data_IF_153012336186
#
_entry.id   IF_153012336186
#
_cell.length_a   1.000
_cell.length_b   1.000
_cell.length_c   1.000
_cell.angle_alpha   90.00
_cell.angle_beta   90.00
_cell.angle_gamma   90.00
#
_symmetry.space_group_name_H-M   'P 1'
#
loop_
_entity.id
_entity.type
_entity.pdbx_description
1 polymer ?
#
# COMPACT_ATOMS: atom_id res chain seq x y z
N UNK A 1 -44.31 -21.64 17.48
CA UNK A 1 -44.88 -20.32 17.63
C UNK A 1 -44.60 -19.43 16.70
N UNK A 2 -46.07 -18.52 16.36
CA UNK A 2 -46.45 -17.84 15.37
C UNK A 2 -46.07 -16.22 15.61
N UNK A 3 -45.14 -15.69 15.27
CA UNK A 3 -45.23 -14.48 15.71
C UNK A 3 -45.87 -13.68 14.61
N UNK A 4 -47.12 -12.71 15.44
CA UNK A 4 -48.29 -12.03 15.03
C UNK A 4 -48.07 -10.96 13.83
N UNK A 5 -48.88 -10.58 12.92
CA UNK A 5 -48.16 -9.77 11.93
C UNK A 5 -48.00 -8.26 12.77
N UNK A 6 -48.36 -8.09 14.01
CA UNK A 6 -47.85 -6.84 14.77
C UNK A 6 -46.59 -6.77 15.25
N UNK A 7 -46.08 -7.74 15.25
CA UNK A 7 -44.50 -7.82 16.46
C UNK A 7 -43.36 -7.78 14.85
N UNK A 8 -43.91 -7.74 13.59
CA UNK A 8 -43.11 -7.80 12.75
C UNK A 8 -42.94 -6.27 12.13
N UNK A 9 -44.36 -6.15 11.99
CA UNK A 9 -44.49 -4.59 11.90
C UNK A 9 -43.72 -3.53 12.99
N UNK A 10 -43.67 -3.96 14.32
CA UNK A 10 -43.06 -3.17 15.28
C UNK A 10 -41.00 -3.55 14.88
N UNK A 11 -40.95 -4.68 14.71
CA UNK A 11 -39.28 -5.19 14.23
C UNK A 11 -38.93 -4.34 12.95
N UNK A 12 -39.55 -4.03 12.24
CA UNK A 12 -39.12 -3.10 10.90
C UNK A 12 -39.26 -2.00 10.88
N UNK A 13 -39.77 -1.67 11.84
CA UNK A 13 -40.12 -0.02 12.70
C UNK A 13 -38.82 0.62 13.84
N UNK A 14 -38.13 -0.46 14.00
CA UNK A 14 -37.41 -0.67 14.87
C UNK A 14 -35.93 -0.26 14.30
N UNK A 15 -36.13 -0.94 13.20
CA UNK A 15 -35.03 -1.54 12.39
C UNK A 15 -34.56 -0.02 10.87
N UNK A 16 -35.67 0.20 11.00
CA UNK A 16 -35.76 1.45 10.23
C UNK A 16 -35.33 2.84 11.04
N UNK A 17 -35.75 3.01 11.86
CA UNK A 17 -35.47 3.96 12.74
C UNK A 17 -33.88 3.44 13.18
N UNK A 18 -33.24 2.54 13.19
CA UNK A 18 -32.23 2.32 13.93
C UNK A 18 -31.21 3.07 12.59
N UNK A 19 -31.37 2.37 11.47
CA UNK A 19 -30.73 2.52 10.38
C UNK A 19 -30.79 4.24 10.11
N UNK A 20 -31.64 4.96 10.43
CA UNK A 20 -31.58 5.98 10.36
C UNK A 20 -30.98 6.95 11.65
N UNK A 21 -30.65 6.08 12.66
CA UNK A 21 -29.99 6.95 13.59
C UNK A 21 -28.66 6.74 13.33
N UNK A 22 -28.56 5.36 13.08
CA UNK A 22 -27.18 5.05 12.55
C UNK A 22 -26.41 5.62 11.55
N UNK A 23 -27.16 6.00 10.31
CA UNK A 23 -27.34 7.11 8.93
C UNK A 23 -26.72 8.21 9.41
N UNK A 24 -27.63 9.40 10.28
CA UNK A 24 -27.53 10.61 10.80
C UNK A 24 -26.05 10.90 12.07
N UNK A 25 -26.47 9.90 13.07
CA UNK A 25 -25.24 9.85 14.19
C UNK A 25 -23.51 9.61 13.16
N UNK A 26 -23.77 8.45 11.93
CA UNK A 26 -22.23 8.86 11.38
C UNK A 26 -22.34 10.18 10.54
N UNK A 27 -23.33 10.99 9.66
CA UNK A 27 -23.48 12.50 9.32
C UNK A 27 -22.97 12.97 10.11
N UNK A 28 -23.26 13.36 11.56
CA UNK A 28 -23.01 14.21 12.31
C UNK A 28 -21.76 14.02 13.19
N UNK A 29 -21.25 12.69 13.40
CA UNK A 29 -19.90 12.44 13.57
C UNK A 29 -19.07 12.97 12.60
N UNK A 30 -18.77 12.84 10.82
CA UNK A 30 -18.64 13.12 10.10
C UNK A 30 -18.38 14.78 10.30
N UNK A 31 -19.90 15.79 10.57
CA UNK A 31 -19.98 17.11 10.93
C UNK A 31 -18.91 17.49 12.05
N UNK A 32 -19.01 17.42 12.98
CA UNK A 32 -18.29 17.19 14.14
C UNK A 32 -16.99 17.42 14.21
N UNK A 33 -16.15 16.20 13.09
CA UNK A 33 -15.16 16.23 13.58
C UNK A 33 -14.47 17.29 12.47
N UNK A 34 -14.82 18.16 12.64
CA UNK A 34 -14.25 19.46 11.74
C UNK A 34 -13.03 20.08 12.34
N UNK A 35 -11.70 18.81 12.99
CA UNK A 35 -10.60 19.08 12.52
C UNK A 35 -10.01 18.96 11.39
N UNK A 36 -10.12 19.85 10.21
CA UNK A 36 -9.48 19.54 9.00
C UNK A 36 -8.31 18.53 8.48
N UNK A 37 -8.56 17.35 8.72
CA UNK A 37 -8.15 15.90 8.55
C UNK A 37 -8.54 15.83 6.90
N UNK A 38 -7.88 15.88 5.99
CA UNK A 38 -8.10 15.14 4.52
C UNK A 38 -7.73 14.17 4.69
N UNK A 39 -8.24 12.85 5.40
CA UNK A 39 -7.69 11.67 5.18
C UNK A 39 -8.78 10.86 5.29
N UNK A 40 -9.15 9.82 3.81
CA UNK A 40 -9.87 9.18 3.62
C UNK A 40 -9.18 7.29 3.48
N UNK A 41 -10.11 7.15 3.30
CA UNK A 41 -9.65 5.35 3.71
C UNK A 41 -10.71 4.50 2.95
N UNK A 42 -10.68 3.28 3.02
CA UNK A 42 -11.53 2.75 2.53
C UNK A 42 -10.54 0.41 2.64
N UNK A 43 -11.39 -0.12 2.35
CA UNK A 43 -10.82 -1.76 2.61
C UNK A 43 -11.50 -2.41 1.83
N UNK A 44 -10.78 -3.41 1.45
CA UNK A 44 -11.36 -4.69 0.32
C UNK A 44 -10.36 -5.94 1.09
N UNK A 45 -11.30 -7.05 0.28
CA UNK A 45 -10.45 -8.32 0.37
C UNK A 45 -9.75 -8.66 -0.88
N UNK A 46 -9.08 -9.49 -0.95
CA UNK A 46 -8.64 -10.64 -2.05
C UNK A 46 -8.18 -11.49 -1.25
N UNK A 47 -8.56 -12.58 -2.55
CA UNK A 47 -8.45 -14.09 -2.87
C UNK A 47 -7.18 -14.35 -2.88
N UNK A 48 -5.93 -13.84 -2.21
CA UNK A 48 -4.27 -13.74 -2.56
C UNK A 48 -3.64 -14.19 -1.28
N UNK A 49 -2.21 -14.56 -1.00
CA UNK A 49 -1.62 -14.38 -0.29
C UNK A 49 -1.29 -12.61 0.20
N UNK A 50 -0.89 -12.04 1.72
CA UNK A 50 -0.83 -10.73 2.00
C UNK A 50 0.30 -10.33 1.00
N UNK A 51 1.69 -10.81 0.85
CA UNK A 51 2.67 -10.83 -0.03
C UNK A 51 2.41 -10.16 -1.34
N UNK A 52 1.62 -10.96 -1.65
CA UNK A 52 1.19 -10.84 -3.47
C UNK A 52 0.09 -10.02 -3.64
N UNK A 53 -0.84 -9.59 -2.49
CA UNK A 53 -2.01 -8.83 -2.50
C UNK A 53 -0.71 -7.23 -2.33
N UNK A 54 0.22 -7.20 -1.46
CA UNK A 54 1.02 -5.83 -1.39
C UNK A 54 2.03 -5.89 -2.74
N UNK A 55 2.45 -6.93 -3.32
CA UNK A 55 2.98 -6.47 -4.65
C UNK A 55 2.50 -6.04 -5.22
N UNK A 56 1.31 -6.56 -6.10
CA UNK A 56 0.23 -5.95 -6.59
C UNK A 56 -0.14 -4.76 -6.45
N UNK A 57 -0.81 -4.36 -5.46
CA UNK A 57 -0.96 -3.17 -4.85
C UNK A 57 -0.47 -1.86 -5.23
N UNK A 58 0.84 -2.13 -5.05
CA UNK A 58 2.41 -1.64 -4.97
C UNK A 58 2.23 -1.27 -6.82
N UNK A 59 2.55 -2.58 -7.34
CA UNK A 59 2.85 -2.15 -8.90
C UNK A 59 1.41 -1.23 -9.48
N UNK A 60 0.22 -1.28 -9.07
CA UNK A 60 -1.07 -0.31 -9.22
C UNK A 60 -0.93 0.54 -9.68
N UNK A 61 -0.29 1.24 -8.17
CA UNK A 61 -0.27 2.23 -7.14
C UNK A 61 0.61 3.45 -8.06
N UNK A 62 1.82 2.22 -8.03
CA UNK A 62 3.39 3.01 -9.01
C UNK A 62 2.72 2.98 -10.32
N UNK A 63 2.52 2.17 -11.24
CA UNK A 63 2.41 2.14 -12.43
C UNK A 63 1.16 2.93 -13.12
N UNK A 64 -0.05 2.30 -12.59
CA UNK A 64 -0.86 3.33 -13.01
C UNK A 64 -1.65 4.70 -12.48
N UNK A 65 -1.40 4.55 -11.46
CA UNK A 65 -1.69 6.00 -10.26
C UNK A 65 -0.20 7.19 -10.11
N UNK A 66 0.37 6.79 -10.77
CA UNK A 66 1.99 7.66 -10.71
C UNK A 66 2.51 7.82 -9.11
N UNK A 67 1.97 6.65 -8.54
CA UNK A 67 2.41 7.36 -7.07
C UNK A 67 4.18 6.35 -6.98
N UNK A 68 4.60 7.04 -6.13
CA UNK A 68 6.63 7.35 -6.44
C UNK A 68 6.77 6.35 -4.45
N UNK A 69 7.19 5.44 -4.62
CA UNK A 69 6.86 4.39 -3.71
C UNK A 69 8.45 5.37 -2.65
N UNK A 70 7.52 5.43 -1.42
CA UNK A 70 8.78 6.04 -0.21
C UNK A 70 9.13 5.18 0.98
N UNK A 71 8.42 4.24 0.87
CA UNK A 71 8.90 3.67 1.88
C UNK A 71 7.73 1.66 2.61
N UNK A 72 8.63 0.98 2.58
CA UNK A 72 7.64 -0.41 2.67
C UNK A 72 8.61 -1.11 3.65
N UNK A 73 7.60 -1.74 4.65
CA UNK A 73 7.58 -2.89 5.74
C UNK A 73 6.71 -4.35 5.44
N UNK A 74 6.96 -5.06 6.00
CA UNK A 74 5.91 -7.11 5.95
C UNK A 74 4.70 -6.49 5.06
N UNK A 75 3.62 -5.65 5.94
CA UNK A 75 2.76 -5.37 5.56
C UNK A 75 1.96 -4.34 4.84
N UNK A 76 2.57 -3.07 4.76
CA UNK A 76 2.70 -2.27 4.14
C UNK A 76 3.63 -1.27 3.29
N UNK A 77 3.02 -0.47 2.17
CA UNK A 77 3.68 0.29 1.27
C UNK A 77 3.25 1.71 1.26
N UNK A 78 3.81 2.61 1.90
CA UNK A 78 3.98 4.23 2.01
C UNK A 78 4.28 4.82 0.48
N UNK A 79 2.86 5.22 -0.34
CA UNK A 79 3.38 6.17 -1.46
C UNK A 79 3.61 7.98 -1.37
N UNK A 80 4.05 8.92 -2.26
CA UNK A 80 3.76 10.06 -2.28
C UNK A 80 3.27 9.95 -3.73
N UNK A 81 2.39 10.99 -4.17
CA UNK A 81 1.97 11.65 -5.47
C UNK A 81 1.53 12.68 -5.23
N UNK A 82 1.78 13.98 -6.14
CA UNK A 82 1.69 15.07 -6.41
C UNK A 82 -0.37 14.78 -7.39
N UNK A 83 -0.83 15.82 -7.04
CA UNK A 83 -1.93 15.37 -7.46
C UNK A 83 -2.90 15.27 -9.36
N UNK A 84 -3.61 14.45 -9.06
CA UNK A 84 -3.92 13.64 -10.32
C UNK A 84 -3.54 14.26 -11.45
N UNK A 85 -3.23 14.09 -12.69
CA UNK A 85 -2.84 14.51 -14.48
C UNK A 85 -4.57 14.87 -14.94
N UNK A 86 -4.97 15.91 -14.99
CA UNK A 86 -6.24 16.50 -15.13
C UNK A 86 -6.84 17.47 -14.79
N UNK A 87 -6.55 17.58 -13.20
CA UNK A 87 -7.36 18.19 -12.25
C UNK A 87 -6.45 19.31 -11.97
N UNK A 88 -6.90 20.05 -12.37
CA UNK A 88 -5.80 21.72 -12.61
C UNK A 88 -6.30 22.48 -11.15
N UNK A 89 -7.46 22.25 -10.64
CA UNK A 89 -7.97 22.97 -9.18
C UNK A 89 -8.95 22.49 -8.13
N UNK A 90 -8.83 22.98 -6.56
CA UNK A 90 -9.33 22.47 -6.02
C UNK A 90 -10.72 23.26 -5.54
N UNK A 91 -11.64 22.96 -5.76
CA UNK A 91 -13.08 24.07 -5.54
C UNK A 91 -13.13 24.68 -3.98
N UNK A 92 -12.83 25.68 -4.43
CA UNK A 92 -12.55 26.56 -2.60
C UNK A 92 -11.20 26.19 -2.01
N UNK A 93 -10.17 26.01 -2.72
CA UNK A 93 -9.39 25.74 -2.02
C UNK A 93 -8.62 27.52 -1.96
N UNK A 94 -8.31 28.46 -2.68
CA UNK A 94 -8.17 29.66 -2.40
C UNK A 94 -7.17 29.93 -3.51
N UNK A 95 -7.63 28.95 -4.52
CA UNK A 95 -6.30 29.10 -5.85
C UNK A 95 -5.36 28.43 -6.03
N UNK A 96 -5.18 27.43 -5.03
CA UNK A 96 -4.13 25.96 -4.96
C UNK A 96 -4.62 25.36 -6.01
N UNK A 97 -3.46 24.93 -7.45
CA UNK A 97 -3.53 23.76 -8.02
C UNK A 97 -3.45 22.49 -7.70
N UNK A 98 -4.61 21.58 -8.00
CA UNK A 98 -4.30 20.18 -7.00
C UNK A 98 -2.84 19.64 -7.43
N UNK A 99 -2.35 20.03 -8.38
CA UNK A 99 -1.03 19.24 -9.08
C UNK A 99 0.17 19.68 -7.61
N UNK A 100 0.01 21.06 -7.00
CA UNK A 100 0.63 21.52 -6.06
C UNK A 100 0.40 20.72 -4.29
N UNK A 101 -0.65 19.87 -4.27
CA UNK A 101 -1.04 19.42 -3.18
C UNK A 101 -0.41 17.84 -2.64
N UNK A 102 0.49 17.72 -2.24
CA UNK A 102 1.29 16.17 -1.78
C UNK A 102 0.30 15.51 -1.21
N UNK A 103 0.34 14.61 -1.36
CA UNK A 103 -0.83 13.29 -1.44
C UNK A 103 -0.20 12.14 -0.57
N UNK A 104 -0.40 11.40 0.27
CA UNK A 104 0.74 10.54 0.90
C UNK A 104 -0.38 9.28 0.41
N UNK A 105 -0.17 8.47 -0.05
CA UNK A 105 -0.73 7.06 0.12
C UNK A 105 -0.45 5.53 0.99
N UNK A 106 -1.11 5.08 1.41
CA UNK A 106 -0.74 4.26 2.72
C UNK A 106 -1.33 3.14 2.12
N UNK A 107 -0.98 1.66 1.87
CA UNK A 107 -1.66 0.28 1.61
C UNK A 107 -1.03 -0.34 2.85
N UNK A 108 -1.98 -1.05 2.78
CA UNK A 108 -1.92 -2.00 4.13
C UNK A 108 -2.51 -3.19 3.92
N UNK A 109 -1.54 -4.29 3.89
CA UNK A 109 -2.21 -5.62 3.48
C UNK A 109 -1.46 -6.73 4.78
N UNK A 110 -3.07 -6.84 5.15
CA UNK A 110 -3.31 -7.61 6.66
C UNK A 110 -3.93 -9.38 6.50
N UNK A 111 -3.25 -9.72 6.43
CA UNK A 111 -3.54 -11.62 6.51
C UNK A 111 -4.73 -12.25 6.49
N UNK A 112 -5.46 -13.05 6.85
CA UNK A 112 -6.75 -13.17 7.15
C UNK A 112 -6.91 -14.98 7.09
N UNK A 113 -6.07 -15.41 6.20
CA UNK A 113 -5.64 -16.78 5.96
C UNK A 113 -4.21 -16.94 4.65
N UNK A 114 -3.91 -18.12 4.94
CA UNK A 114 -2.69 -18.42 3.78
C UNK A 114 -3.36 -17.96 2.67
N UNK A 115 -4.69 -17.97 2.39
CA UNK A 115 -5.03 -17.84 0.71
C UNK A 115 -5.72 -16.08 0.68
N UNK A 116 -5.46 -15.79 1.90
CA UNK A 116 -7.06 -14.52 2.14
C UNK A 116 -6.11 -13.17 2.95
N UNK A 117 -6.33 -11.74 1.93
CA UNK A 117 -5.88 -10.48 2.59
C UNK A 117 -7.35 -9.79 2.44
N UNK A 118 -6.84 -8.98 4.07
CA UNK A 118 -7.66 -7.71 3.61
C UNK A 118 -6.80 -6.44 3.09
N UNK A 119 -6.94 -5.55 2.39
CA UNK A 119 -5.98 -5.04 1.71
C UNK A 119 -7.08 -3.38 2.41
N UNK A 120 -6.05 -2.28 3.01
CA UNK A 120 -6.91 -1.51 2.97
C UNK A 120 -5.95 0.14 2.36
N UNK A 121 -6.64 0.89 2.10
CA UNK A 121 -5.42 1.92 1.47
C UNK A 121 -6.39 2.93 2.12
N UNK A 122 -5.37 4.28 2.18
CA UNK A 122 -5.65 5.50 2.69
C UNK A 122 -5.06 6.45 1.78
N UNK A 123 -5.58 7.70 1.73
CA UNK A 123 -5.17 9.34 1.07
C UNK A 123 -5.35 9.82 2.21
N UNK A 124 -4.32 10.25 2.09
CA UNK A 124 -3.96 11.50 3.19
C UNK A 124 -2.91 12.70 2.58
N UNK A 125 -4.02 13.88 2.70
CA UNK A 125 -2.96 15.18 2.54
C UNK A 125 -1.80 15.36 3.46
N UNK A 126 -1.06 16.39 3.38
CA UNK A 126 -0.07 16.92 4.27
C UNK A 126 -1.07 17.65 5.61
N UNK A 127 -0.81 17.49 6.41
CA UNK A 127 -1.56 17.79 7.99
C UNK A 127 -1.39 19.08 8.11
N UNK A 128 -0.53 19.88 7.49
CA UNK A 128 -0.66 21.51 7.63
C UNK A 128 -1.33 22.18 6.99
N UNK A 129 -2.06 20.98 5.61
CA UNK A 129 -3.12 21.74 4.65
C UNK A 129 -4.46 21.64 5.05
N UNK A 130 -5.13 22.95 5.44
CA UNK A 130 -6.24 23.31 5.37
C UNK A 130 -7.08 23.36 4.69
N UNK A 131 -8.01 22.84 4.20
CA UNK A 131 -8.90 23.06 3.02
C UNK A 131 -10.43 23.45 3.35
N UNK A 132 -11.38 24.64 2.57
CA UNK A 132 -12.32 24.89 2.89
C UNK A 132 -13.40 23.78 2.93
N UNK A 133 -14.40 23.58 3.33
CA UNK A 133 -15.33 22.58 3.50
C UNK A 133 -15.65 21.96 1.86
N UNK A 134 -16.12 22.61 1.33
CA UNK A 134 -16.46 22.40 -0.07
C UNK A 134 -15.04 21.89 -0.81
N UNK A 135 -13.76 21.95 -0.50
CA UNK A 135 -12.53 21.18 -1.08
C UNK A 135 -12.18 19.84 -0.56
N UNK A 136 -12.80 19.53 0.71
CA UNK A 136 -12.49 18.42 1.47
C UNK A 136 -13.31 17.04 1.34
N UNK A 137 -14.80 17.85 0.99
CA UNK A 137 -16.15 17.40 0.24
C UNK A 137 -15.40 16.60 -0.93
N UNK A 138 -15.13 17.64 -1.95
CA UNK A 138 -14.40 17.38 -3.12
C UNK A 138 -13.22 16.31 -3.72
N UNK A 139 -12.62 16.46 -2.44
CA UNK A 139 -10.76 15.65 -2.25
C UNK A 139 -11.88 14.17 -1.71
N UNK A 140 -12.91 14.13 -0.75
CA UNK A 140 -13.36 12.71 -0.75
C UNK A 140 -14.18 11.89 -1.70
N UNK A 141 -14.71 13.02 -2.68
CA UNK A 141 -15.36 11.89 -3.77
C UNK A 141 -13.97 11.77 -4.41
N UNK A 142 -13.50 12.34 -4.41
CA UNK A 142 -11.95 12.01 -5.78
C UNK A 142 -11.44 10.88 -5.24
N UNK A 143 -11.14 10.66 -4.14
CA UNK A 143 -10.34 9.67 -3.65
C UNK A 143 -11.18 8.39 -2.89
N UNK A 144 -12.95 8.52 -2.91
CA UNK A 144 -13.23 7.54 -3.18
C UNK A 144 -13.30 7.02 -4.70
N UNK A 145 -13.12 7.86 -5.75
CA UNK A 145 -13.54 6.71 -7.24
C UNK A 145 -12.23 6.53 -7.16
N UNK A 146 -11.31 6.99 -7.00
CA UNK A 146 -10.38 6.64 -7.24
C UNK A 146 -9.66 5.17 -6.67
N UNK A 147 -9.92 4.91 -5.84
CA UNK A 147 -10.56 3.88 -4.52
C UNK A 147 -11.14 2.49 -5.64
N UNK A 148 -12.37 3.20 -5.96
CA UNK A 148 -12.60 2.27 -7.00
C UNK A 148 -12.26 1.94 -7.80
N UNK A 149 -11.33 2.62 -8.56
CA UNK A 149 -10.23 2.11 -9.92
C UNK A 149 -9.19 1.30 -9.96
N UNK A 150 -8.82 1.41 -8.45
CA UNK A 150 -7.55 1.07 -8.19
C UNK A 150 -8.30 -0.45 -7.33
N UNK A 151 -9.37 -0.61 -7.12
CA UNK A 151 -10.43 -1.67 -6.67
C UNK A 151 -9.92 -2.72 -7.85
N UNK A 152 -10.60 -2.31 -8.87
CA UNK A 152 -10.87 -2.63 -10.06
C UNK A 152 -9.36 -3.39 -10.94
N UNK A 153 -8.94 -2.11 -10.74
CA UNK A 153 -7.49 -2.59 -11.52
C UNK A 153 -6.67 -4.01 -10.35
N UNK A 154 -6.37 -3.81 -9.66
CA UNK A 154 -6.15 -4.95 -8.56
C UNK A 154 -6.60 -6.28 -8.72
N UNK A 155 -8.07 -6.62 -8.45
CA UNK A 155 -8.48 -7.28 -9.03
C UNK A 155 -8.49 -7.82 -10.18
N UNK A 156 -8.73 -7.42 -11.18
CA UNK A 156 -8.16 -7.78 -12.47
C UNK A 156 -6.57 -8.02 -12.54
N UNK A 157 -5.56 -7.64 -11.73
CA UNK A 157 -4.59 -8.31 -11.65
C UNK A 157 -4.34 -9.37 -10.43
N UNK A 158 -5.09 -9.72 -10.12
CA UNK A 158 -4.89 -10.60 -9.04
C UNK A 158 -5.67 -12.03 -10.24
N UNK A 159 -6.55 -11.54 -10.80
CA UNK A 159 -7.28 -12.75 -11.71
C UNK A 159 -6.46 -13.22 -12.60
N UNK A 160 -6.05 -12.32 -13.56
CA UNK A 160 -4.92 -12.68 -14.33
C UNK A 160 -4.04 -13.48 -14.11
N UNK A 161 -3.15 -13.15 -12.86
CA UNK A 161 -2.14 -13.97 -12.32
C UNK A 161 -2.95 -15.40 -11.68
N UNK A 162 -3.89 -15.82 -11.77
CA UNK A 162 -4.77 -17.12 -11.75
C UNK A 162 -4.84 -18.25 -13.32
N UNK A 163 -4.83 -17.59 -14.38
CA UNK A 163 -5.08 -17.87 -15.80
C UNK A 163 -3.68 -17.45 -17.05
N UNK A 164 -3.07 -17.10 -16.17
CA UNK A 164 -1.49 -17.07 -16.94
C UNK A 164 -0.99 -18.00 -16.24
N UNK A 165 -0.60 -19.55 -16.48
CA UNK A 165 0.65 -19.97 -15.94
C UNK A 165 1.68 -19.13 -17.12
N UNK A 166 1.76 -18.24 -17.13
CA UNK A 166 3.15 -17.92 -16.83
C UNK A 166 4.05 -18.86 -15.73
N UNK A 167 4.94 -19.30 -16.33
CA UNK A 167 5.67 -20.61 -15.43
C UNK A 167 5.90 -19.71 -14.32
N UNK A 168 6.29 -20.41 -13.06
CA UNK A 168 7.13 -19.90 -11.98
C UNK A 168 7.73 -19.12 -12.40
N UNK A 169 7.68 -17.55 -11.80
CA UNK A 169 8.81 -16.69 -12.21
C UNK A 169 10.34 -17.50 -12.04
N UNK A 170 10.72 -17.38 -12.62
CA UNK A 170 12.24 -17.84 -12.33
C UNK A 170 12.45 -17.11 -11.29
N UNK A 171 13.39 -17.12 -9.99
CA UNK A 171 13.89 -16.28 -9.23
C UNK A 171 14.59 -15.39 -10.46
N UNK A 172 14.74 -14.28 -10.69
CA UNK A 172 15.12 -13.30 -11.51
C UNK A 172 16.85 -13.17 -11.24
N UNK A 173 17.79 -13.93 -11.79
CA UNK A 173 18.46 -14.19 -11.61
C UNK A 173 19.71 -13.31 -12.36
N UNK A 174 18.84 -12.15 -13.30
CA UNK A 174 19.85 -10.94 -13.70
C UNK A 174 19.17 -9.94 -12.41
N UNK A 175 18.67 -9.54 -11.88
CA UNK A 175 17.73 -8.95 -10.59
C UNK A 175 18.55 -9.45 -9.65
N UNK A 176 18.99 -10.40 -8.83
CA UNK A 176 19.88 -11.02 -7.99
C UNK A 176 21.28 -10.84 -8.53
N UNK A 177 22.06 -10.42 -9.21
CA UNK A 177 22.85 -9.94 -9.93
C UNK A 177 23.42 -8.46 -9.64
N UNK A 178 22.03 -7.80 -9.98
CA UNK A 178 22.23 -6.32 -10.38
C UNK A 178 22.09 -6.08 -8.84
N UNK A 179 21.16 -6.63 -7.79
CA UNK A 179 21.56 -6.13 -6.10
C UNK A 179 22.61 -6.51 -5.68
N UNK A 180 23.54 -7.26 -5.95
CA UNK A 180 25.05 -7.63 -5.65
C UNK A 180 25.67 -6.57 -6.44
N UNK A 181 25.61 -5.87 -7.76
CA UNK A 181 26.57 -4.69 -8.10
C UNK A 181 27.04 -5.61 -9.31
N UNK A 182 26.71 -6.39 -10.34
CA UNK A 182 27.57 -7.91 -10.72
C UNK A 182 26.97 -7.86 -12.03
N UNK A 183 27.39 -7.83 -12.80
CA UNK A 183 27.01 -8.09 -14.13
C UNK A 183 26.03 -9.45 -14.47
N UNK A 184 25.34 -10.17 -15.31
CA UNK A 184 24.45 -11.36 -15.79
C UNK A 184 25.65 -12.18 -15.96
N UNK A 185 25.55 -13.19 -15.55
CA UNK A 185 26.47 -14.49 -15.70
C UNK A 185 28.06 -14.83 -15.14
N UNK A 186 27.90 -13.29 -14.16
CA UNK A 186 29.26 -13.92 -13.27
C UNK A 186 29.38 -14.99 -12.11
N UNK A 187 31.05 -15.15 -12.58
CA UNK A 187 30.82 -16.66 -11.61
C UNK A 187 30.59 -16.71 -10.33
N UNK A 188 30.64 -17.82 -9.93
CA UNK A 188 30.66 -18.08 -8.15
C UNK A 188 31.52 -17.32 -7.44
N UNK A 189 32.56 -17.91 -7.41
CA UNK A 189 33.53 -16.68 -7.25
C UNK A 189 33.50 -15.12 -6.69
N UNK A 190 32.85 -14.52 -7.89
CA UNK A 190 32.60 -13.35 -8.00
C UNK A 190 31.27 -12.89 -6.88
N UNK A 191 30.92 -13.87 -7.36
CA UNK A 191 29.14 -13.61 -5.92
C UNK A 191 29.40 -13.87 -4.95
N UNK A 192 30.29 -14.64 -4.44
CA UNK A 192 30.92 -14.47 -3.10
C UNK A 192 31.89 -13.38 -2.83
N UNK A 193 32.47 -13.02 -3.02
CA UNK A 193 33.39 -11.43 -3.24
C UNK A 193 32.55 -10.28 -3.24
N UNK A 194 31.44 -10.12 -3.91
CA UNK A 194 30.80 -8.96 -3.79
C UNK A 194 29.59 -9.56 -2.84
N UNK A 195 29.47 -10.65 -2.28
CA UNK A 195 28.37 -10.77 -0.94
C UNK A 195 29.06 -10.70 0.04
N UNK A 196 30.98 -11.04 0.41
CA UNK A 196 31.31 -11.08 1.23
C UNK A 196 31.57 -8.96 1.37
N UNK A 197 31.73 -8.52 0.50
CA UNK A 197 31.72 -6.43 0.44
C UNK A 197 30.59 -6.17 0.50
N UNK A 198 29.70 -6.88 0.70
CA UNK A 198 28.21 -6.55 1.15
C UNK A 198 27.77 -6.43 2.73
N UNK A 199 28.48 -7.60 3.07
CA UNK A 199 28.64 -7.80 4.57
C UNK A 199 29.66 -6.86 5.09
N UNK A 200 30.41 -6.75 4.68
CA UNK A 200 31.35 -5.68 5.38
C UNK A 200 30.76 -4.22 5.30
N UNK A 201 30.20 -4.25 4.15
CA UNK A 201 28.92 -2.64 4.40
C UNK A 201 27.63 -2.36 5.24
N UNK A 202 27.01 -3.63 5.08
CA UNK A 202 25.71 -3.78 5.64
C UNK A 202 25.86 -4.87 6.92
N UNK A 203 26.50 -5.44 7.23
CA UNK A 203 26.05 -6.10 8.72
C UNK A 203 25.72 -5.58 9.85
N UNK A 204 24.60 -5.46 10.17
CA UNK A 204 24.24 -5.21 11.46
C UNK A 204 25.15 -5.40 12.77
N UNK A 205 25.95 -6.43 13.01
CA UNK A 205 26.88 -6.25 13.93
C UNK A 205 27.81 -4.94 14.17
N UNK A 206 28.46 -4.70 12.74
CA UNK A 206 29.00 -3.03 12.62
C UNK A 206 28.71 -2.08 13.16
N UNK A 207 27.33 -2.41 12.94
CA UNK A 207 26.32 -1.01 13.69
C UNK A 207 26.22 -0.90 14.93
N UNK A 208 25.88 -2.57 15.57
CA UNK A 208 25.49 -2.68 16.91
C UNK A 208 26.39 -2.23 17.68
N UNK A 209 25.85 -0.70 18.80
CA UNK A 209 26.37 -0.12 19.81
C UNK A 209 26.96 1.01 19.33
N UNK A 210 26.28 1.52 17.94
CA UNK A 210 26.98 2.94 17.40
C UNK A 210 25.63 3.42 17.31
N UNK A 211 25.27 4.46 18.39
CA UNK A 211 24.08 5.20 18.64
C UNK A 211 23.68 6.01 17.39
N UNK A 212 23.18 5.28 16.31
CA UNK A 212 23.13 5.34 14.95
C UNK A 212 21.36 6.09 15.05
N UNK A 213 21.09 6.70 14.49
CA UNK A 213 19.69 7.45 14.17
C UNK A 213 18.98 6.26 13.36
N UNK A 214 17.73 5.60 14.15
CA UNK A 214 16.60 4.92 13.86
C UNK A 214 16.35 4.40 12.59
N UNK A 215 16.59 5.36 11.41
CA UNK A 215 15.94 5.50 9.83
C UNK A 215 17.32 4.60 9.30
N UNK A 216 18.62 4.87 9.67
CA UNK A 216 19.85 4.31 9.53
C UNK A 216 20.53 3.01 9.45
N UNK A 217 19.47 2.62 10.80
CA UNK A 217 19.78 0.80 11.22
C UNK A 217 18.70 0.35 10.82
N UNK A 218 17.38 0.87 10.21
CA UNK A 218 16.38 0.40 9.47
C UNK A 218 16.36 0.33 7.76
N UNK A 219 17.59 1.16 7.59
CA UNK A 219 18.29 1.07 6.16
C UNK A 219 18.86 -0.23 6.01
N UNK A 220 20.06 -0.46 7.45
CA UNK A 220 21.10 -0.91 7.33
C UNK A 220 20.64 -3.00 7.18
N UNK A 221 19.96 -2.86 8.15
CA UNK A 221 19.01 -4.09 7.70
C UNK A 221 17.99 -4.64 6.42
N UNK A 222 17.56 -3.73 6.25
CA UNK A 222 16.92 -4.03 5.09
C UNK A 222 17.70 -4.31 3.57
N UNK A 223 18.78 -3.48 3.51
CA UNK A 223 19.75 -3.69 2.48
C UNK A 223 20.80 -4.84 2.85
N UNK A 224 20.57 -5.16 3.99
CA UNK A 224 21.85 -6.73 4.55
C UNK A 224 20.62 -7.71 4.01
N UNK A 225 19.25 -7.89 4.18
CA UNK A 225 18.35 -8.81 3.75
C UNK A 225 18.44 -8.50 2.84
N UNK A 226 18.06 -7.79 2.10
CA UNK A 226 17.60 -8.01 0.37
C UNK A 226 18.97 -8.45 -0.50
N UNK A 227 20.41 -8.13 0.25
CA UNK A 227 22.06 -8.37 -0.10
C UNK A 227 21.71 -10.29 -0.42
N UNK A 228 21.23 -10.14 0.94
CA UNK A 228 21.33 -11.69 1.70
C UNK A 228 20.32 -12.60 0.50
N UNK A 229 19.25 -12.38 0.40
CA UNK A 229 18.19 -12.94 -0.63
C UNK A 229 18.91 -13.50 -1.68
N UNK A 230 19.30 -11.97 -2.55
CA UNK A 230 19.97 -12.53 -3.90
C UNK A 230 21.05 -13.53 -3.71
N UNK A 231 21.95 -13.23 -2.73
CA UNK A 231 22.96 -14.16 -2.53
C UNK A 231 22.62 -15.87 -2.52
N UNK A 232 21.46 -15.85 -1.75
CA UNK A 232 20.98 -17.13 -1.51
C UNK A 232 20.24 -17.97 -3.02
N UNK A 233 19.88 -17.06 -3.87
CA UNK A 233 19.32 -17.30 -5.05
C UNK A 233 20.77 -17.65 -6.23
N UNK A 234 21.54 -17.21 -6.39
CA UNK A 234 22.49 -17.20 -6.81
C UNK A 234 23.40 -18.68 -7.02
N UNK A 235 23.54 -18.49 -5.55
CA UNK A 235 24.23 -19.56 -5.14
C UNK A 235 23.15 -21.28 -5.39
N UNK A 236 21.74 -20.98 -5.28
CA UNK A 236 20.63 -22.28 -5.93
C UNK A 236 20.92 -22.56 -7.34
N UNK A 237 20.76 -21.66 -7.45
CA UNK A 237 21.72 -21.42 -9.79
C UNK A 237 22.70 -21.71 -9.72
N UNK A 238 23.62 -21.39 -9.49
CA UNK A 238 25.04 -21.88 -9.84
C UNK A 238 25.63 -23.10 -9.01
N UNK A 239 24.95 -23.73 -7.95
CA UNK A 239 25.30 -25.22 -7.53
C UNK A 239 24.24 -26.49 -8.22
N UNK A 240 23.75 -25.74 -8.92
CA UNK A 240 23.06 -26.54 -10.57
C UNK A 240 24.02 -27.07 -11.17
#
# INVERSE_FOLDING_TARGET
>A
MCMTGEDALITLFVALVLLIVVGISKKIIQVLRRKRDLRWWDEFQLTVPAQQALEVIGRVLSDLHACELMHVTSDKQVFSRRGAPGIRAVPGSGGMAWGDIPLMVVAWCIPLSSERTRARIMFSSNENVHFAPAAAEWFRQTADQEFREIIGEVRQATSQTSTSVAPPRTPDIDAAYAVLKLNPGASWPEVQAAYREACKQYHPDRYSGQNLPAPVGDLIQREFKVKTEAYQLLKKHLSQ
#
